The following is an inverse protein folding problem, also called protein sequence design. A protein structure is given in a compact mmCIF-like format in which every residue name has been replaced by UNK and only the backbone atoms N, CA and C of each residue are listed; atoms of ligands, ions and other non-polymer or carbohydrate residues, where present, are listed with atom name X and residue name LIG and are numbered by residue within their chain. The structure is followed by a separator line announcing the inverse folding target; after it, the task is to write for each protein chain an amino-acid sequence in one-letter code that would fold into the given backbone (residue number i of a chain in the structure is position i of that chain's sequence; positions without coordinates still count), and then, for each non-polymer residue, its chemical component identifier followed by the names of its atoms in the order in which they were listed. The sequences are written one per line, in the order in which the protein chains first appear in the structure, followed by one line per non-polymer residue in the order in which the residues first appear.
data_IF_658721446840
#
_entry.id   IF_658721446840
#
_cell.length_a   1.000
_cell.length_b   1.000
_cell.length_c   1.000
_cell.angle_alpha   90.00
_cell.angle_beta   90.00
_cell.angle_gamma   90.00
#
_symmetry.space_group_name_H-M   'P 1'
#
loop_
_entity.id
_entity.type
_entity.pdbx_description
1 polymer ?
#
# COMPACT_ATOMS: atom_id res chain seq x y z
N UNK A 1 41.76 13.29 -54.10
CA UNK A 1 41.73 12.30 -52.72
C UNK A 1 40.90 13.01 -51.70
N UNK A 2 39.85 12.01 -51.22
CA UNK A 2 39.15 11.99 -50.22
C UNK A 2 39.75 12.67 -48.86
N UNK A 3 39.34 13.60 -48.28
CA UNK A 3 39.88 13.44 -46.80
C UNK A 3 38.20 12.95 -46.31
N UNK A 4 38.15 12.31 -45.69
CA UNK A 4 37.09 11.16 -44.55
C UNK A 4 37.76 12.23 -43.55
N UNK A 5 36.62 13.13 -42.75
CA UNK A 5 36.60 13.66 -41.71
C UNK A 5 35.78 12.90 -40.79
N UNK A 6 36.43 11.77 -39.81
CA UNK A 6 35.60 11.03 -38.57
C UNK A 6 35.46 11.99 -37.67
N UNK A 7 33.80 12.22 -37.85
CA UNK A 7 32.98 12.77 -36.58
C UNK A 7 33.04 11.96 -35.45
N UNK A 8 33.66 12.50 -34.19
CA UNK A 8 33.62 11.41 -33.03
C UNK A 8 32.53 11.79 -32.18
N UNK A 9 31.44 10.57 -32.31
CA UNK A 9 30.06 10.92 -31.58
C UNK A 9 30.64 10.41 -29.85
N UNK A 10 30.39 11.60 -29.29
CA UNK A 10 30.18 11.90 -27.63
C UNK A 10 28.95 11.12 -27.05
N UNK A 11 28.81 9.59 -27.35
CA UNK A 11 27.83 8.90 -26.62
C UNK A 11 27.80 9.35 -25.02
N UNK A 12 27.20 10.11 -24.22
CA UNK A 12 26.76 10.24 -23.33
C UNK A 12 26.13 9.08 -22.91
N UNK A 13 26.56 8.16 -22.06
CA UNK A 13 26.03 7.38 -21.51
C UNK A 13 25.62 7.76 -20.01
N UNK A 14 24.12 8.78 -20.44
CA UNK A 14 23.25 8.50 -19.75
C UNK A 14 22.75 7.11 -18.87
N UNK A 15 23.75 6.36 -18.08
CA UNK A 15 22.92 6.04 -16.66
C UNK A 15 21.58 6.50 -16.34
N UNK A 16 20.91 5.94 -16.58
CA UNK A 16 19.54 6.29 -15.96
C UNK A 16 19.64 5.67 -15.12
N UNK A 17 19.70 5.64 -13.89
CA UNK A 17 19.51 5.83 -12.34
C UNK A 17 18.03 5.50 -12.12
N UNK A 18 17.52 4.86 -12.39
CA UNK A 18 15.85 4.77 -12.07
C UNK A 18 16.16 4.50 -10.37
N UNK A 19 16.37 5.74 -9.60
CA UNK A 19 15.89 5.89 -8.78
C UNK A 19 14.10 5.75 -8.47
N UNK A 20 14.33 4.54 -7.97
CA UNK A 20 13.04 3.84 -7.33
C UNK A 20 12.64 4.75 -5.97
N UNK A 21 12.26 5.87 -6.43
CA UNK A 21 11.64 7.16 -5.22
C UNK A 21 10.37 7.32 -4.97
N UNK A 22 9.66 6.51 -5.39
CA UNK A 22 8.03 6.24 -5.31
C UNK A 22 7.90 5.54 -4.00
N UNK A 23 8.02 4.40 -2.97
CA UNK A 23 7.52 4.18 -2.31
C UNK A 23 8.25 4.51 -0.96
N UNK A 24 9.45 4.56 -0.81
CA UNK A 24 9.96 5.15 0.45
C UNK A 24 9.31 6.05 1.12
N UNK A 25 8.94 7.15 -0.05
CA UNK A 25 8.57 8.60 0.55
C UNK A 25 7.45 8.83 1.45
N UNK A 26 6.17 7.73 0.67
CA UNK A 26 4.99 7.63 1.65
C UNK A 26 5.02 7.12 3.31
N UNK A 27 6.33 6.24 3.18
CA UNK A 27 6.27 5.85 4.08
C UNK A 27 7.18 6.00 5.25
N UNK A 28 7.45 7.26 4.73
CA UNK A 28 8.44 8.59 6.07
C UNK A 28 7.18 8.83 7.11
N UNK A 29 7.99 9.25 8.18
CA UNK A 29 6.99 10.11 9.75
C UNK A 29 6.37 11.22 9.67
N UNK A 30 6.97 11.62 8.27
CA UNK A 30 6.37 13.16 7.93
C UNK A 30 5.55 13.27 7.23
N UNK A 31 5.37 11.84 6.32
CA UNK A 31 3.70 11.68 5.48
C UNK A 31 3.22 10.79 6.04
N UNK A 32 3.39 9.66 7.04
CA UNK A 32 2.09 8.97 7.89
C UNK A 32 1.97 10.24 9.05
N UNK A 33 2.62 10.87 9.64
CA UNK A 33 2.43 11.57 11.03
C UNK A 33 0.85 12.74 10.20
N UNK A 34 1.22 12.91 8.57
CA UNK A 34 -0.62 14.00 8.27
C UNK A 34 -1.36 12.94 8.13
N UNK A 35 -1.05 12.17 7.48
CA UNK A 35 -1.94 10.65 7.03
C UNK A 35 -2.72 10.17 8.94
N UNK A 36 -2.25 10.38 10.18
CA UNK A 36 -2.73 9.73 11.22
C UNK A 36 -4.53 10.05 11.48
N UNK A 37 -5.00 9.56 12.03
CA UNK A 37 -6.15 9.77 12.09
C UNK A 37 -7.89 10.72 11.24
N UNK A 38 -6.46 10.33 9.80
CA UNK A 38 -7.66 10.73 8.72
C UNK A 38 -8.29 10.00 8.40
N UNK A 39 -9.64 9.96 7.41
CA UNK A 39 -10.73 9.58 7.04
C UNK A 39 -11.08 9.99 5.56
N UNK A 40 -11.14 8.59 4.98
CA UNK A 40 -11.46 8.83 3.30
C UNK A 40 -12.40 7.78 3.36
N UNK A 41 -13.52 8.66 1.93
CA UNK A 41 -14.70 7.91 1.99
C UNK A 41 -14.84 7.81 0.32
N UNK A 42 -16.04 6.77 0.42
CA UNK A 42 -15.93 6.37 -1.72
C UNK A 42 -14.70 6.33 -2.22
N UNK A 43 -14.49 6.70 -3.43
CA UNK A 43 -13.46 6.78 -4.44
C UNK A 43 -12.08 7.16 -3.67
N UNK A 44 -11.77 8.03 -2.59
CA UNK A 44 -10.82 8.22 -1.62
C UNK A 44 -10.41 7.14 -1.15
N UNK A 45 -10.94 6.88 -0.57
CA UNK A 45 -10.84 5.39 0.57
C UNK A 45 -10.35 4.51 -0.57
N UNK A 46 -10.57 3.80 -1.63
CA UNK A 46 -10.39 3.05 -2.70
C UNK A 46 -8.90 3.39 -2.83
N UNK A 47 -8.91 5.29 -3.26
CA UNK A 47 -7.45 5.78 -3.92
C UNK A 47 -6.15 5.65 -2.57
N UNK A 48 -6.61 5.84 -1.14
CA UNK A 48 -5.78 6.03 -0.55
C UNK A 48 -5.28 4.17 -0.27
N UNK A 49 -6.40 3.18 -0.16
CA UNK A 49 -5.82 1.65 0.54
C UNK A 49 -4.88 1.75 -1.05
N UNK A 50 -5.34 1.54 -2.39
CA UNK A 50 -4.50 1.85 -3.50
C UNK A 50 -2.88 2.58 -3.75
N UNK A 51 -2.61 3.37 -2.40
CA UNK A 51 -0.89 3.78 -2.42
C UNK A 51 -0.58 2.30 -1.55
N UNK A 52 -1.44 1.55 -0.69
CA UNK A 52 -0.42 0.61 0.03
C UNK A 52 -0.93 -0.72 -0.18
N UNK A 53 -1.59 -0.92 -0.85
CA UNK A 53 -1.77 -2.29 -0.94
C UNK A 53 -2.75 -2.31 -2.73
N UNK A 54 -2.71 -3.18 -3.35
CA UNK A 54 -3.73 -3.24 -4.89
C UNK A 54 -5.09 -3.64 -4.53
N UNK A 55 -6.03 -2.89 -5.15
CA UNK A 55 -7.69 -2.61 -4.85
C UNK A 55 -7.72 -3.09 -6.56
N UNK A 56 -8.58 -3.90 -6.53
CA UNK A 56 -9.15 -4.36 -7.63
C UNK A 56 -11.11 -4.71 -7.65
N UNK A 57 -11.68 -4.32 -8.22
CA UNK A 57 -12.91 -3.90 -8.36
C UNK A 57 -13.55 -4.72 -9.00
N UNK A 58 -14.59 -5.54 -8.83
CA UNK A 58 -15.49 -6.48 -9.69
C UNK A 58 -16.74 -6.60 -9.33
N UNK A 59 -17.79 -6.09 -10.04
CA UNK A 59 -19.18 -6.60 -9.37
C UNK A 59 -19.87 -5.74 -8.69
N UNK A 60 -19.68 -4.67 -7.92
CA UNK A 60 -19.43 -4.00 -6.54
C UNK A 60 -18.51 -4.84 -5.08
N UNK A 61 -17.39 -5.92 -5.80
CA UNK A 61 -17.03 -6.68 -5.15
C UNK A 61 -15.24 -5.67 -4.93
N UNK A 62 -14.87 -5.59 -3.87
CA UNK A 62 -13.23 -4.73 -3.70
C UNK A 62 -12.87 -6.10 -3.16
N UNK A 63 -11.91 -6.16 -4.32
CA UNK A 63 -11.05 -7.17 -3.60
C UNK A 63 -9.13 -6.38 -3.52
N UNK A 64 -8.60 -6.45 -2.14
CA UNK A 64 -7.08 -6.23 -1.78
C UNK A 64 -6.03 -6.90 -2.07
N UNK A 65 -4.92 -7.14 -2.37
CA UNK A 65 -3.77 -8.15 -2.89
C UNK A 65 -2.52 -7.01 -2.43
N UNK A 66 -1.69 -7.77 -1.80
CA UNK A 66 -0.27 -7.38 -1.71
C UNK A 66 0.50 -7.31 -3.48
N UNK A 67 0.91 -5.92 -3.25
CA UNK A 67 1.25 -6.19 -4.58
C UNK A 67 2.65 -6.69 -4.72
N UNK A 68 3.47 -6.85 -4.33
CA UNK A 68 4.91 -8.06 -3.98
C UNK A 68 4.98 -8.97 -4.47
N UNK A 69 3.67 -9.51 -4.07
CA UNK A 69 3.56 -11.32 -4.51
C UNK A 69 2.39 -11.62 -4.75
N UNK A 70 1.12 -10.57 -5.00
CA UNK A 70 -0.17 -11.15 -5.59
C UNK A 70 -1.08 -11.83 -4.71
N UNK A 71 -0.57 -11.71 -3.52
CA UNK A 71 -1.53 -12.47 -2.28
C UNK A 71 -3.08 -11.89 -2.29
N UNK A 72 -3.74 -12.61 -2.05
CA UNK A 72 -5.73 -12.17 -1.40
C UNK A 72 -5.33 -11.64 -0.31
N UNK A 73 -5.29 -10.10 0.29
CA UNK A 73 -5.17 -9.76 1.76
C UNK A 73 -7.34 -9.88 2.32
N UNK A 74 -7.40 -9.41 1.44
CA UNK A 74 -8.99 -9.11 2.16
C UNK A 74 -9.64 -9.01 0.79
N UNK A 75 -11.33 -9.52 0.93
CA UNK A 75 -12.11 -9.14 -0.43
C UNK A 75 -13.92 -8.60 0.53
N UNK A 76 -13.87 -8.03 0.01
CA UNK A 76 -15.33 -7.28 0.93
C UNK A 76 -16.45 -6.86 -0.30
N UNK A 77 -17.65 -7.62 0.25
CA UNK A 77 -18.83 -7.97 -0.49
C UNK A 77 -19.77 -6.31 -0.70
N UNK A 78 -19.32 -5.35 0.37
CA UNK A 78 -19.71 -4.59 0.32
C UNK A 78 -19.00 -3.21 -1.17
N UNK A 79 -18.12 -3.49 -1.16
CA UNK A 79 -16.99 -2.71 -1.47
C UNK A 79 -15.70 -1.54 -0.11
N UNK A 80 -15.77 -1.42 -0.82
CA UNK A 80 -14.48 0.00 0.55
C UNK A 80 -15.75 1.10 -0.29
N UNK A 81 -16.13 1.37 1.42
CA UNK A 81 -16.91 2.94 1.21
C UNK A 81 -16.05 4.06 2.03
N UNK A 82 -15.24 3.56 3.29
CA UNK A 82 -14.59 4.12 4.08
C UNK A 82 -13.24 3.27 4.38
N UNK A 83 -12.14 4.17 4.47
CA UNK A 83 -11.06 4.10 5.78
C UNK A 83 -10.60 5.19 6.26
N UNK A 84 -10.27 4.77 7.49
CA UNK A 84 -9.49 5.48 8.55
C UNK A 84 -8.29 4.94 8.92
N UNK A 85 -7.34 5.78 8.95
CA UNK A 85 -5.95 5.71 9.27
C UNK A 85 -6.04 5.72 10.67
N UNK A 86 -5.76 4.31 11.45
CA UNK A 86 -5.75 4.45 13.35
C UNK A 86 -4.90 4.46 13.67
N UNK A 87 -3.29 4.20 13.20
CA UNK A 87 -2.26 4.51 13.56
C UNK A 87 -0.92 4.05 12.77
N UNK A 88 0.24 4.38 12.88
CA UNK A 88 0.91 4.24 12.30
C UNK A 88 2.17 3.89 13.42
N UNK A 89 3.10 3.12 12.93
CA UNK A 89 4.53 2.99 14.25
C UNK A 89 5.68 2.82 13.04
N UNK A 90 6.73 3.53 13.25
CA UNK A 90 8.18 3.11 12.64
C UNK A 90 9.24 2.50 14.19
N UNK A 91 9.36 1.74 13.54
CA UNK A 91 11.38 0.60 14.17
C UNK A 91 12.23 1.03 13.22
N UNK A 92 12.97 0.55 13.40
CA UNK A 92 14.43 0.48 13.03
C UNK A 92 14.73 -0.15 11.29
N UNK A 93 13.70 -0.83 11.75
CA UNK A 93 13.78 -1.84 10.07
C UNK A 93 12.33 -2.16 9.64
N UNK A 94 11.35 -1.48 10.21
CA UNK A 94 9.39 -2.11 10.03
C UNK A 94 8.64 -0.86 10.32
N UNK A 95 7.78 -0.21 9.03
CA UNK A 95 6.53 0.61 8.87
C UNK A 95 5.68 0.22 9.52
N UNK A 96 4.88 0.05 10.69
CA UNK A 96 3.83 -0.65 10.61
C UNK A 96 2.24 0.37 10.24
N UNK A 97 1.56 0.11 9.79
CA UNK A 97 0.12 0.66 9.02
C UNK A 97 -1.12 0.21 10.12
N UNK A 98 -2.06 0.59 10.64
CA UNK A 98 -3.40 0.34 10.77
C UNK A 98 -4.23 0.84 9.95
N UNK A 99 -5.37 0.33 8.96
CA UNK A 99 -6.58 0.94 8.34
C UNK A 99 -7.98 -0.18 9.40
N UNK A 100 -8.56 0.95 9.50
CA UNK A 100 -9.91 0.64 9.79
C UNK A 100 -10.73 1.13 8.37
N UNK A 101 -11.27 -0.50 8.28
CA UNK A 101 -12.36 -0.04 6.71
C UNK A 101 -13.60 -0.83 7.25
N UNK A 102 -14.54 0.39 6.21
CA UNK A 102 -15.79 0.11 6.50
C UNK A 102 -16.60 0.53 8.28
N UNK A 103 -15.32 0.95 9.10
CA UNK A 103 -15.91 0.45 10.93
C UNK A 103 -16.23 -1.23 10.85
N UNK A 104 -15.51 -1.61 10.25
CA UNK A 104 -15.64 -3.26 10.80
C UNK A 104 -14.27 -4.14 10.73
N UNK A 105 -13.53 -3.67 10.04
CA UNK A 105 -12.16 -4.24 9.86
C UNK A 105 -11.25 -3.43 10.04
N UNK A 106 -10.26 -4.39 10.76
CA UNK A 106 -9.13 -3.60 11.35
C UNK A 106 -7.82 -4.34 10.22
N UNK A 107 -7.40 -3.72 9.37
CA UNK A 107 -6.02 -4.39 8.54
C UNK A 107 -4.87 -3.50 8.51
N UNK A 108 -4.43 -4.60 8.71
CA UNK A 108 -2.55 -3.94 9.43
C UNK A 108 -1.72 -4.15 8.22
N UNK A 109 -0.93 -3.07 7.93
CA UNK A 109 0.57 -3.70 6.66
C UNK A 109 1.52 -3.10 7.45
N UNK A 110 2.66 -4.51 7.24
CA UNK A 110 3.85 -3.99 7.59
C UNK A 110 4.67 -3.79 6.37
N UNK A 111 5.76 -3.21 6.69
CA UNK A 111 6.91 -2.78 5.36
C UNK A 111 8.12 -2.87 6.28
N UNK A 112 9.28 -3.39 5.64
CA UNK A 112 10.50 -3.11 5.61
C UNK A 112 10.87 -2.03 5.12
N UNK A 113 11.50 -0.90 5.99
CA UNK A 113 12.18 0.37 5.84
C UNK A 113 12.58 0.45 4.64
N UNK A 114 13.71 -0.14 4.62
CA UNK A 114 14.84 0.21 3.67
C UNK A 114 14.44 -0.30 1.81
N UNK A 115 13.35 -1.01 1.91
CA UNK A 115 12.70 -1.50 0.65
C UNK A 115 11.72 -1.06 0.05
N UNK A 116 10.75 -0.78 0.96
CA UNK A 116 9.23 -0.50 1.33
C UNK A 116 8.42 -1.44 0.80
N UNK A 117 9.36 -2.75 0.41
CA UNK A 117 8.46 -3.97 0.54
C UNK A 117 7.57 -4.61 2.28
N UNK A 118 6.19 -5.01 1.46
CA UNK A 118 5.45 -5.20 2.30
C UNK A 118 5.90 -6.74 3.14
N UNK A 119 6.12 -6.66 4.08
CA UNK A 119 6.33 -8.04 5.36
C UNK A 119 5.23 -8.58 5.40
N UNK A 120 3.88 -8.31 5.88
CA UNK A 120 3.06 -8.84 6.72
C UNK A 120 1.81 -8.17 6.22
N UNK A 121 0.75 -8.54 5.82
CA UNK A 121 -1.13 -7.86 5.90
C UNK A 121 -1.45 -8.87 6.84
N UNK A 122 -2.76 -8.48 7.37
CA UNK A 122 -2.72 -9.05 8.45
C UNK A 122 -4.48 -8.43 8.71
N UNK A 123 -5.97 -9.36 7.95
CA UNK A 123 -7.10 -8.69 8.47
C UNK A 123 -7.87 -8.80 9.58
N UNK A 124 -8.41 -8.12 10.40
CA UNK A 124 -9.17 -8.78 11.39
C UNK A 124 -10.64 -8.31 11.64
N UNK A 125 -11.62 -8.77 12.59
CA UNK A 125 -12.67 -8.08 12.54
C UNK A 125 -13.27 -8.90 13.94
N UNK A 126 -14.23 -8.05 14.59
CA UNK A 126 -14.96 -8.69 15.98
C UNK A 126 -15.89 -9.60 15.48
N UNK A 127 -15.88 -10.39 16.05
CA UNK A 127 -16.94 -11.69 16.37
C UNK A 127 -17.36 -11.49 17.28
N UNK A 128 -19.27 -11.36 17.30
CA UNK A 128 -20.01 -11.18 18.41
C UNK A 128 -20.03 -13.01 19.04
N UNK A 129 -19.87 -14.56 18.10
CA UNK A 129 -20.05 -15.02 18.47
C UNK A 129 -18.91 -15.65 19.19
N UNK A 130 -17.42 -15.07 18.86
CA UNK A 130 -16.36 -15.70 19.91
C UNK A 130 -16.13 -14.62 20.74
N UNK A 131 -16.66 -13.32 20.39
CA UNK A 131 -16.58 -12.35 21.67
C UNK A 131 -15.36 -11.74 21.76
N UNK A 132 -14.38 -11.71 20.47
CA UNK A 132 -13.03 -11.24 20.20
C UNK A 132 -12.69 -11.09 18.58
N UNK A 133 -11.53 -10.48 18.21
CA UNK A 133 -11.56 -10.11 17.11
C UNK A 133 -10.61 -11.35 16.87
N UNK A 134 -10.99 -11.60 15.35
CA UNK A 134 -10.56 -12.94 14.66
C UNK A 134 -9.83 -12.28 13.50
N UNK A 135 -9.00 -13.32 12.83
CA UNK A 135 -8.41 -12.99 11.36
C UNK A 135 -9.18 -13.59 10.08
N UNK A 136 -9.56 -12.48 8.96
CA UNK A 136 -10.63 -12.78 8.07
C UNK A 136 -10.26 -12.20 7.32
N UNK A 137 -11.02 -13.28 5.78
CA UNK A 137 -10.51 -12.70 4.93
C UNK A 137 -11.50 -11.79 3.49
N UNK A 138 -13.06 -12.02 4.64
CA UNK A 138 -14.05 -11.58 3.68
C UNK A 138 -14.71 -10.62 5.51
N UNK A 139 -15.84 -10.21 5.24
CA UNK A 139 -16.47 -9.59 6.18
C UNK A 139 -17.59 -10.44 6.95
N UNK A 140 -17.46 -10.72 8.18
CA UNK A 140 -18.46 -11.59 8.70
C UNK A 140 -19.56 -11.38 8.65
#
# INVERSE_FOLDING_TARGET
MKNFILTLAFICLFSTIYAHTGEGQKLTHDALSKLNGSVAEGKAAIELLNEYLKVNQENDVDYLYNPDNGELVLYLNSGVEKVEVKSFHITSHVTNLDFMVNDKILLHVSYYKDSGKILLTRSMQYSEFWQESIPVITEL
#
